data_IF_716754194136
#
_entry.id   IF_716754194136
#
_cell.length_a   1.000
_cell.length_b   1.000
_cell.length_c   1.000
_cell.angle_alpha   90.00
_cell.angle_beta   90.00
_cell.angle_gamma   90.00
#
_symmetry.space_group_name_H-M   'P 1'
#
loop_
_entity.id
_entity.type
_entity.pdbx_description
1 polymer ?
#
# COMPACT_ATOMS: atom_id res chain seq x y z
N UNK A 1 -1.73 -20.82 1.27
CA UNK A 1 -3.08 -19.72 1.59
C UNK A 1 -3.07 -19.21 0.21
N UNK A 2 -4.33 -19.64 -0.72
CA UNK A 2 -5.08 -18.66 -1.65
C UNK A 2 -5.63 -17.92 -0.69
N UNK A 3 -5.39 -16.32 -1.09
CA UNK A 3 -6.46 -15.16 -0.65
C UNK A 3 -7.03 -15.08 -0.96
N UNK A 4 -8.42 -15.29 -0.97
CA UNK A 4 -9.91 -14.61 -1.72
C UNK A 4 -9.92 -13.54 -1.77
N UNK A 5 -10.07 -12.74 -2.75
CA UNK A 5 -10.28 -11.14 -2.61
C UNK A 5 -11.74 -11.12 -2.12
N UNK A 6 -12.25 -10.31 -1.11
CA UNK A 6 -13.34 -10.80 -0.53
C UNK A 6 -14.75 -9.96 -1.34
N UNK A 7 -14.04 -9.31 -2.26
CA UNK A 7 -15.07 -8.46 -3.47
C UNK A 7 -15.45 -9.16 -4.36
N UNK A 8 -14.50 -10.35 -4.52
CA UNK A 8 -14.99 -10.68 -5.94
C UNK A 8 -14.76 -12.55 -5.59
N UNK A 9 -13.70 -13.25 -4.44
CA UNK A 9 -13.89 -14.54 -4.08
C UNK A 9 -13.15 -15.21 -5.13
N UNK A 10 -11.88 -14.21 -5.84
CA UNK A 10 -10.81 -15.07 -6.89
C UNK A 10 -9.81 -15.46 -5.90
N UNK A 11 -9.00 -16.33 -6.07
CA UNK A 11 -8.05 -16.70 -5.32
C UNK A 11 -6.66 -15.90 -5.92
N UNK A 12 -5.75 -15.07 -4.77
CA UNK A 12 -4.98 -14.23 -5.09
C UNK A 12 -3.49 -14.81 -4.70
N UNK A 13 -2.88 -14.20 -5.76
CA UNK A 13 -1.23 -14.81 -5.22
C UNK A 13 -0.47 -13.87 -4.34
N UNK A 14 -1.00 -13.67 -3.24
CA UNK A 14 -0.24 -12.89 -2.27
C UNK A 14 1.16 -12.87 -1.92
N UNK A 15 1.86 -13.84 -2.26
CA UNK A 15 3.19 -13.80 -2.28
C UNK A 15 4.10 -13.61 -4.14
N UNK A 16 3.15 -13.87 -4.99
CA UNK A 16 3.67 -13.46 -5.87
C UNK A 16 3.39 -11.75 -6.30
N UNK A 17 2.29 -11.11 -5.58
CA UNK A 17 2.53 -9.87 -5.01
C UNK A 17 3.44 -9.48 -4.72
N UNK A 18 3.59 -9.45 -3.71
CA UNK A 18 4.82 -8.86 -2.14
C UNK A 18 5.85 -9.52 -3.12
N UNK A 19 6.30 -10.51 -3.89
CA UNK A 19 7.64 -10.84 -4.58
C UNK A 19 7.90 -9.74 -5.03
N UNK A 20 6.95 -9.58 -6.38
CA UNK A 20 7.38 -8.70 -7.62
C UNK A 20 7.06 -7.07 -7.03
N UNK A 21 6.61 -6.45 -6.26
CA UNK A 21 6.81 -5.11 -5.11
C UNK A 21 8.10 -5.07 -4.53
N UNK A 22 8.85 -5.95 -4.02
CA UNK A 22 10.02 -5.71 -3.31
C UNK A 22 10.84 -6.02 -4.62
N UNK A 23 10.62 -6.79 -5.60
CA UNK A 23 12.13 -6.88 -6.55
C UNK A 23 11.94 -5.66 -7.57
N UNK A 24 10.99 -4.96 -7.79
CA UNK A 24 11.02 -3.51 -8.31
C UNK A 24 11.16 -2.47 -7.80
N UNK A 25 10.65 -2.49 -6.22
CA UNK A 25 10.62 -1.19 -5.29
C UNK A 25 11.62 -0.78 -3.81
N UNK A 26 12.34 -2.44 -3.59
CA UNK A 26 12.95 -2.14 -2.63
C UNK A 26 14.21 -1.19 -2.37
N UNK A 27 14.54 -1.43 -3.87
CA UNK A 27 15.65 -0.72 -3.88
C UNK A 27 15.90 0.81 -4.01
N UNK A 28 14.81 1.82 -3.86
CA UNK A 28 14.17 2.90 -4.08
C UNK A 28 13.89 3.20 -3.06
N UNK A 29 13.32 2.22 -1.38
CA UNK A 29 13.37 2.77 -0.35
C UNK A 29 13.37 3.22 1.14
N UNK A 30 13.47 3.79 1.32
CA UNK A 30 13.88 4.92 2.47
C UNK A 30 13.83 4.27 3.70
N UNK A 31 14.62 3.67 4.84
CA UNK A 31 14.06 2.67 5.87
C UNK A 31 12.95 2.64 6.43
N UNK A 32 12.04 4.11 6.39
CA UNK A 32 10.97 3.99 7.32
C UNK A 32 9.88 3.25 6.30
N UNK A 33 10.32 3.25 4.88
CA UNK A 33 8.88 2.87 3.98
C UNK A 33 9.39 1.26 4.04
N UNK A 34 10.72 1.04 4.10
CA UNK A 34 11.01 -0.90 3.97
C UNK A 34 10.47 -0.83 5.33
N UNK A 35 10.51 -0.75 6.38
CA UNK A 35 9.93 -1.20 7.62
C UNK A 35 8.14 -1.73 7.75
N UNK A 36 7.76 -0.45 7.21
CA UNK A 36 6.55 -0.20 7.09
C UNK A 36 5.90 -1.21 5.96
N UNK A 37 6.54 -1.60 4.80
CA UNK A 37 6.09 -2.60 4.33
C UNK A 37 6.29 -4.00 4.36
N UNK A 38 7.72 -4.29 5.21
CA UNK A 38 7.82 -5.37 6.27
C UNK A 38 6.98 -5.50 7.09
N UNK A 39 6.36 -4.35 7.74
CA UNK A 39 5.25 -5.19 9.09
C UNK A 39 3.78 -5.34 8.33
N UNK A 40 3.97 -4.93 6.97
CA UNK A 40 2.09 -5.26 6.17
C UNK A 40 2.42 -6.62 5.52
N UNK A 41 3.66 -6.71 5.33
CA UNK A 41 4.18 -8.50 4.80
C UNK A 41 3.79 -9.85 6.24
N UNK A 42 4.54 -8.82 7.02
CA UNK A 42 4.28 -9.42 8.43
C UNK A 42 2.84 -9.98 8.84
N UNK A 43 1.88 -8.73 8.97
CA UNK A 43 0.69 -8.58 9.27
C UNK A 43 0.34 -10.04 7.82
N UNK A 44 -0.14 -9.73 6.75
CA UNK A 44 -0.70 -10.25 5.75
C UNK A 44 0.28 -12.27 6.00
N UNK A 45 0.80 -12.18 6.56
CA UNK A 45 1.65 -13.72 6.63
C UNK A 45 1.54 -14.45 8.20
N UNK A 46 1.34 -13.64 8.72
CA UNK A 46 0.98 -13.98 10.23
C UNK A 46 0.37 -14.77 10.60
N UNK A 47 -0.95 -14.84 9.95
CA UNK A 47 -1.87 -16.16 9.77
C UNK A 47 -2.19 -17.68 8.99
N UNK A 48 -0.60 -17.31 8.05
CA UNK A 48 -0.64 -18.52 7.07
C UNK A 48 -0.15 -19.51 7.24
N UNK A 49 -0.78 -20.76 6.73
CA UNK A 49 -1.12 -21.97 7.26
C UNK A 49 0.28 -22.56 6.05
N UNK A 50 0.50 -21.83 4.87
CA UNK A 50 1.33 -22.70 3.98
C UNK A 50 3.02 -22.43 4.42
N UNK A 51 3.52 -23.40 4.63
CA UNK A 51 4.96 -23.47 4.54
C UNK A 51 5.72 -22.28 3.66
N UNK A 52 4.99 -21.95 2.65
CA UNK A 52 5.90 -20.64 1.88
C UNK A 52 5.43 -19.54 2.61
N UNK A 53 4.46 -19.19 2.87
CA UNK A 53 3.85 -17.67 3.73
C UNK A 53 4.48 -17.65 4.94
N UNK A 54 4.77 -19.16 5.47
CA UNK A 54 5.73 -19.04 7.26
C UNK A 54 7.23 -18.97 6.66
N UNK A 55 7.78 -19.55 5.64
CA UNK A 55 9.33 -18.70 5.33
C UNK A 55 9.43 -17.37 5.73
N UNK A 56 7.91 -16.59 4.92
CA UNK A 56 7.98 -15.11 4.27
C UNK A 56 8.12 -14.87 5.35
N UNK A 57 6.98 -15.28 6.87
CA UNK A 57 6.71 -14.43 8.06
C UNK A 57 8.28 -14.42 9.00
N UNK A 58 8.56 -15.29 9.24
CA UNK A 58 10.08 -15.87 9.96
C UNK A 58 11.08 -15.06 9.03
N UNK A 59 10.89 -14.41 7.99
CA UNK A 59 11.97 -13.95 7.07
C UNK A 59 12.08 -12.41 7.32
N UNK A 60 10.99 -11.94 7.88
CA UNK A 60 10.05 -10.85 7.81
C UNK A 60 10.64 -10.13 9.22
N UNK A 61 10.09 -11.18 10.10
CA UNK A 61 10.16 -10.66 11.61
C UNK A 61 11.89 -10.88 11.34
N UNK A 62 12.47 -11.71 11.43
CA UNK A 62 13.82 -10.91 11.93
C UNK A 62 14.34 -9.87 10.65
N UNK A 63 14.13 -9.64 9.67
CA UNK A 63 14.51 -8.29 8.98
C UNK A 63 14.06 -7.49 9.88
N UNK A 64 12.95 -6.93 9.99
CA UNK A 64 12.74 -5.76 11.47
C UNK A 64 13.05 -5.79 12.77
N UNK A 65 13.78 -7.12 12.95
CA UNK A 65 14.45 -6.90 14.66
C UNK A 65 15.56 -6.61 13.81
N UNK A 66 16.29 -6.44 12.82
CA UNK A 66 17.73 -5.85 12.39
C UNK A 66 17.46 -4.53 12.01
N UNK A 67 16.45 -4.07 11.11
CA UNK A 67 16.16 -2.72 11.14
C UNK A 67 16.10 -2.54 12.57
N UNK A 68 15.93 -2.31 13.42
CA UNK A 68 15.91 -1.61 14.81
C UNK A 68 17.34 -0.93 14.94
N UNK A 69 18.26 -1.80 14.55
CA UNK A 69 19.59 -0.92 14.59
C UNK A 69 19.65 -0.53 13.24
N UNK A 70 20.26 0.68 13.06
CA UNK A 70 20.23 1.69 11.79
C UNK A 70 21.62 1.02 10.90
N UNK A 71 22.26 0.91 11.44
CA UNK A 71 23.61 0.48 10.74
C UNK A 71 23.29 -0.74 9.88
N UNK A 72 22.46 -1.76 9.90
CA UNK A 72 22.02 -2.80 9.05
C UNK A 72 21.02 -2.67 7.66
N UNK A 73 20.44 -1.78 8.43
CA UNK A 73 19.70 -1.04 6.85
C UNK A 73 20.45 -1.48 5.42
N UNK A 74 21.68 -1.70 5.10
CA UNK A 74 22.18 -1.61 3.66
C UNK A 74 22.14 -3.07 3.59
N UNK A 75 22.30 -4.17 4.97
CA UNK A 75 22.24 -5.31 4.67
C UNK A 75 20.99 -5.78 4.75
N UNK A 76 20.04 -5.17 5.15
CA UNK A 76 18.61 -5.82 5.28
C UNK A 76 17.78 -5.61 3.80
N UNK A 77 18.42 -4.72 3.14
CA UNK A 77 17.96 -4.09 2.17
C UNK A 77 18.75 -5.38 1.09
N UNK A 78 19.45 -5.69 0.94
CA UNK A 78 20.50 -7.11 0.28
C UNK A 78 19.54 -8.08 0.60
N UNK A 79 19.42 -8.69 1.59
CA UNK A 79 18.73 -9.51 2.21
C UNK A 79 17.43 -9.51 1.40
N UNK A 80 16.82 -8.86 1.84
CA UNK A 80 15.20 -8.78 1.02
C UNK A 80 15.25 -8.83 -0.30
N UNK A 81 16.03 -8.03 -1.24
CA UNK A 81 16.27 -8.43 -2.64
C UNK A 81 16.41 -9.58 -2.94
N UNK A 82 17.80 -10.34 -2.19
CA UNK A 82 18.34 -11.30 -2.40
C UNK A 82 16.53 -12.74 -2.13
N UNK A 83 16.27 -12.74 -0.69
CA UNK A 83 15.29 -13.68 -0.52
C UNK A 83 14.38 -13.74 -1.65
N UNK A 84 13.85 -12.28 -2.20
CA UNK A 84 12.32 -12.20 -3.20
C UNK A 84 12.95 -12.54 -4.61
N UNK A 85 14.10 -12.25 -4.99
CA UNK A 85 14.88 -12.43 -6.10
C UNK A 85 14.81 -14.18 -6.82
N UNK A 86 14.70 -15.00 -5.93
CA UNK A 86 15.06 -16.51 -6.03
C UNK A 86 14.15 -17.14 -7.40
N UNK A 87 13.91 -16.73 -8.52
CA UNK A 87 13.39 -18.17 -9.64
C UNK A 87 13.50 -19.23 -8.76
N UNK A 88 12.26 -19.51 -8.46
CA UNK A 88 11.66 -21.15 -8.64
C UNK A 88 13.18 -22.16 -8.16
N UNK A 89 13.81 -22.57 -7.14
CA UNK A 89 15.12 -23.36 -7.08
C UNK A 89 14.62 -23.91 -5.57
N UNK A 90 14.35 -25.28 -6.09
CA UNK A 90 14.65 -25.82 -5.12
C UNK A 90 15.91 -25.91 -4.14
N UNK A 91 16.13 -25.43 -3.15
CA UNK A 91 17.14 -25.23 -2.34
C UNK A 91 16.32 -26.33 -0.80
N UNK A 92 16.40 -27.47 -1.33
CA UNK A 92 16.53 -28.38 0.32
C UNK A 92 17.89 -27.73 0.82
N UNK A 93 17.56 -27.85 2.34
CA UNK A 93 18.76 -28.14 2.89
C UNK A 93 20.41 -27.77 2.74
N UNK A 94 21.25 -27.07 2.91
CA UNK A 94 22.43 -27.05 2.91
C UNK A 94 23.41 -26.05 2.64
N UNK A 95 23.63 -24.96 3.93
CA UNK A 95 25.13 -25.04 4.65
C UNK A 95 24.52 -24.20 5.69
N UNK A 96 24.89 -24.39 6.98
CA UNK A 96 25.09 -23.61 7.86
C UNK A 96 26.17 -23.04 7.97
N UNK A 97 26.16 -21.68 8.48
CA UNK A 97 27.59 -20.91 9.33
C UNK A 97 26.55 -20.25 10.45
N UNK A 98 26.24 -20.78 12.00
CA UNK A 98 25.37 -19.82 13.29
C UNK A 98 26.22 -18.83 13.56
N UNK A 99 25.74 -17.74 13.19
CA UNK A 99 26.51 -16.49 14.61
C UNK A 99 25.53 -16.67 15.49
N UNK A 100 25.67 -17.48 16.05
CA UNK A 100 26.03 -16.95 18.01
C UNK A 100 24.83 -16.04 18.23
N UNK A 101 23.38 -16.01 19.30
CA UNK A 101 23.12 -15.23 20.16
C UNK A 101 21.50 -16.05 20.55
N UNK A 102 21.49 -16.49 21.06
CA UNK A 102 20.29 -16.65 22.26
C UNK A 102 18.98 -18.10 21.72
N UNK A 103 18.84 -18.78 22.46
CA UNK A 103 17.94 -19.89 21.72
C UNK A 103 16.47 -20.10 22.25
N UNK A 104 15.69 -20.77 21.38
CA UNK A 104 14.38 -21.45 21.58
C UNK A 104 14.20 -22.41 21.04
N UNK A 105 14.35 -23.62 21.32
CA UNK A 105 13.85 -25.16 20.86
C UNK A 105 12.22 -24.97 20.91
N UNK A 106 11.87 -25.87 19.85
CA UNK A 106 10.48 -26.88 19.81
C UNK A 106 10.87 -27.15 18.10
N UNK A 107 10.93 -28.82 18.43
CA UNK A 107 10.92 -30.07 17.36
C UNK A 107 9.94 -30.77 17.42
N UNK A 108 9.17 -30.75 16.15
CA UNK A 108 8.80 -32.24 15.98
C UNK A 108 7.43 -31.83 14.43
N UNK A 109 7.98 -32.78 13.39
CA UNK A 109 7.57 -33.88 13.03
C UNK A 109 6.10 -34.07 12.95
N UNK A 110 5.85 -34.20 11.60
CA UNK A 110 6.35 -35.25 10.90
C UNK A 110 5.24 -35.37 9.85
N UNK A 111 5.94 -35.81 8.02
CA UNK A 111 5.41 -36.77 6.81
C UNK A 111 4.41 -36.16 6.10
N UNK A 112 4.07 -36.21 4.62
CA UNK A 112 3.17 -37.16 3.94
C UNK A 112 2.49 -36.32 2.94
N UNK A 113 3.38 -36.64 1.59
CA UNK A 113 2.85 -37.08 0.14
C UNK A 113 2.35 -35.56 -0.50
N UNK A 114 2.59 -36.44 -2.20
CA UNK A 114 1.96 -34.80 -2.93
C UNK A 114 1.03 -34.69 -3.78
N UNK A 115 0.21 -33.97 -4.24
CA UNK A 115 -0.65 -34.10 -5.60
C UNK A 115 -0.29 -33.01 -6.64
N UNK A 116 0.05 -33.25 -7.79
CA UNK A 116 -0.13 -32.96 -9.12
C UNK A 116 -1.49 -32.12 -9.07
N UNK A 117 -1.02 -30.97 -10.15
CA UNK A 117 -2.24 -30.27 -10.58
C UNK A 117 -1.92 -29.69 -11.70
N UNK A 118 -2.26 -29.59 -13.17
CA UNK A 118 -2.08 -29.28 -14.22
C UNK A 118 -1.74 -27.47 -14.11
N UNK A 119 -0.83 -26.45 -14.54
CA UNK A 119 -0.66 -25.34 -14.86
C UNK A 119 -1.41 -25.23 -16.39
N UNK A 120 -2.36 -24.33 -16.38
CA UNK A 120 -2.75 -23.78 -17.61
C UNK A 120 -2.00 -22.69 -17.83
N UNK A 121 -1.52 -22.30 -18.68
CA UNK A 121 -0.37 -20.59 -18.83
C UNK A 121 -1.72 -19.72 -19.40
N UNK A 122 -1.60 -18.96 -18.73
CA UNK A 122 -2.60 -17.39 -18.70
C UNK A 122 -1.54 -16.37 -19.32
N UNK A 123 -2.13 -15.95 -20.29
CA UNK A 123 -1.10 -14.97 -20.90
C UNK A 123 -1.92 -13.03 -20.93
N UNK A 124 -1.82 -12.54 -20.11
CA UNK A 124 -2.40 -11.21 -19.72
C UNK A 124 -2.49 -10.51 -20.77
N UNK A 125 -3.53 -9.89 -21.20
CA UNK A 125 -3.92 -8.87 -22.03
C UNK A 125 -4.07 -7.66 -21.51
N UNK A 126 -3.09 -6.21 -21.73
CA UNK A 126 -2.82 -4.97 -21.31
C UNK A 126 -3.76 -4.47 -22.38
N UNK A 127 -4.81 -3.51 -21.52
CA UNK A 127 -5.59 -2.45 -21.83
C UNK A 127 -5.46 -1.94 -21.46
N UNK A 128 -4.10 -1.24 -22.51
CA UNK A 128 -4.11 0.46 -22.55
C UNK A 128 -4.95 1.15 -23.68
N UNK A 129 -5.75 2.14 -23.32
CA UNK A 129 -5.88 3.76 -23.96
C UNK A 129 -6.06 4.09 -24.98
N UNK A 130 -6.60 4.76 -25.27
CA UNK A 130 -6.80 5.71 -26.54
C UNK A 130 -8.29 5.75 -27.35
N UNK A 131 -8.72 6.72 -27.55
CA UNK A 131 -9.21 7.57 -27.52
C UNK A 131 -10.95 8.06 -27.99
N UNK A 132 -11.25 9.15 -27.09
CA UNK A 132 -12.87 9.59 -27.55
C UNK A 132 -12.45 10.58 -28.62
N UNK A 133 -13.88 10.32 -29.78
CA UNK A 133 -13.83 11.61 -30.02
C UNK A 133 -15.38 12.14 -30.08
N UNK A 134 -15.55 13.50 -30.44
CA UNK A 134 -16.92 13.88 -30.30
C UNK A 134 -17.91 14.26 -31.24
N UNK A 135 -18.60 14.36 -31.22
CA UNK A 135 -19.97 14.81 -32.64
C UNK A 135 -19.60 15.10 -33.95
N UNK A 136 -20.06 14.25 -35.00
CA UNK A 136 -20.38 15.06 -36.07
C UNK A 136 -21.33 14.42 -37.45
N UNK A 137 -22.87 14.96 -37.21
CA UNK A 137 -23.56 14.71 -38.28
C UNK A 137 -23.17 13.75 -39.47
N UNK A 138 -24.44 13.36 -39.63
CA UNK A 138 -25.02 13.02 -40.93
C UNK A 138 -24.58 12.92 -42.11
N UNK A 139 -23.98 11.95 -43.10
CA UNK A 139 -24.53 12.05 -44.39
C UNK A 139 -24.69 10.57 -44.85
N UNK A 140 -25.51 10.03 -45.17
CA UNK A 140 -25.78 8.46 -46.38
C UNK A 140 -25.21 8.92 -47.43
N UNK A 141 -23.74 8.17 -47.77
CA UNK A 141 -24.02 8.08 -49.24
C UNK A 141 -24.36 6.61 -50.34
N UNK A 142 -25.54 6.87 -50.62
CA UNK A 142 -26.17 6.05 -51.83
C UNK A 142 -25.19 5.66 -52.70
N UNK A 143 -24.40 4.87 -52.78
CA UNK A 143 -24.10 4.48 -54.63
C UNK A 143 -24.79 3.87 -55.14
N UNK A 144 -25.11 4.26 -56.30
CA UNK A 144 -25.75 3.97 -57.50
C UNK A 144 -24.72 3.64 -58.38
N UNK A 145 -25.20 1.96 -59.12
CA UNK A 145 -24.89 2.41 -60.74
C UNK A 145 -26.21 2.14 -61.65
N UNK A 146 -26.20 3.18 -62.34
CA UNK A 146 -27.06 3.16 -63.25
C UNK A 146 -26.46 2.27 -64.26
N UNK A 147 -26.99 1.50 -65.08
CA UNK A 147 -27.30 1.00 -66.54
C UNK A 147 -28.36 0.67 -67.21
N UNK A 148 -29.32 1.43 -67.95
CA UNK A 148 -30.05 0.11 -68.90
C UNK A 148 -30.94 -0.53 -68.63
N UNK A 149 -32.11 -1.00 -68.48
CA UNK A 149 -33.39 -0.39 -69.86
C UNK A 149 -33.22 -1.57 -70.56
N UNK A 150 -34.10 -2.76 -70.48
CA UNK A 150 -34.79 -3.42 -71.45
C UNK A 150 -36.00 -4.15 -70.49
N UNK A 151 -37.16 -3.42 -71.19
CA UNK A 151 -38.63 -3.87 -70.82
C UNK A 151 -38.44 -5.91 -71.34
N UNK A 152 -38.60 -6.44 -70.48
CA UNK A 152 -39.13 -7.84 -70.67
C UNK A 152 -40.21 -8.21 -69.87
N UNK A 153 -41.40 -8.29 -69.98
CA UNK A 153 -42.73 -8.83 -68.89
C UNK A 153 -42.24 -10.39 -68.80
N UNK A 154 -41.62 -10.45 -67.64
CA UNK A 154 -41.17 -11.59 -67.07
C UNK A 154 -42.47 -11.80 -65.84
N UNK A 155 -44.06 -12.20 -66.29
CA UNK A 155 -44.78 -12.35 -64.97
C UNK A 155 -43.89 -12.61 -63.38
N UNK A 156 -44.45 -11.20 -62.91
CA UNK A 156 -44.56 -11.43 -61.38
C UNK A 156 -45.22 -13.10 -61.20
N UNK A 157 -44.82 -13.95 -60.70
CA UNK A 157 -45.34 -14.86 -60.27
C UNK A 157 -45.92 -14.58 -58.72
N UNK A 158 -46.71 -14.36 -58.21
CA UNK A 158 -46.85 -13.92 -56.58
C UNK A 158 -46.64 -15.29 -56.59
N UNK A 159 -45.20 -15.46 -56.10
CA UNK A 159 -44.45 -16.37 -54.98
C UNK A 159 -45.01 -15.59 -53.48
N UNK A 160 -45.99 -16.45 -53.20
CA UNK A 160 -45.95 -16.34 -51.36
C UNK A 160 -44.84 -16.42 -50.89
N UNK A 161 -44.43 -15.11 -50.68
CA UNK A 161 -43.05 -14.99 -49.61
C UNK A 161 -43.55 -14.97 -48.24
N UNK A 162 -44.33 -14.61 -48.35
CA UNK A 162 -45.05 -14.62 -46.76
C UNK A 162 -44.20 -15.58 -45.54
N UNK A 163 -44.07 -16.47 -45.94
CA UNK A 163 -42.97 -17.35 -44.73
C UNK A 163 -41.46 -16.46 -44.76
N UNK A 164 -41.22 -16.04 -46.16
CA UNK A 164 -39.85 -15.65 -45.89
C UNK A 164 -40.18 -14.12 -45.21
N UNK A 165 -40.98 -13.73 -45.43
CA UNK A 165 -41.42 -12.43 -44.57
C UNK A 165 -41.32 -12.36 -43.08
N UNK A 166 -42.69 -13.44 -42.45
CA UNK A 166 -42.97 -13.71 -41.68
C UNK A 166 -41.75 -14.17 -40.69
N UNK A 167 -40.63 -14.98 -41.10
CA UNK A 167 -39.21 -15.73 -40.53
C UNK A 167 -38.58 -14.09 -40.52
N UNK A 168 -38.38 -13.89 -41.43
CA UNK A 168 -37.39 -11.67 -40.69
C UNK A 168 -38.05 -11.42 -40.25
N UNK A 169 -39.57 -11.36 -39.91
CA UNK A 169 -39.96 -10.79 -38.21
C UNK A 169 -39.80 -11.17 -37.71
N UNK A 170 -39.69 -12.44 -37.79
CA UNK A 170 -39.66 -12.89 -36.57
C UNK A 170 -38.01 -13.23 -35.61
N UNK A 171 -36.80 -13.21 -36.39
CA UNK A 171 -35.70 -12.58 -36.34
C UNK A 171 -35.33 -11.25 -35.79
N UNK A 172 -35.97 -10.47 -36.37
CA UNK A 172 -36.33 -9.14 -36.01
C UNK A 172 -36.88 -8.89 -34.25
N UNK A 173 -37.56 -9.54 -34.38
CA UNK A 173 -38.59 -9.36 -32.94
C UNK A 173 -37.76 -10.03 -32.08
N UNK A 174 -36.56 -10.97 -32.08
CA UNK A 174 -35.51 -11.76 -31.42
C UNK A 174 -34.41 -10.56 -31.49
N UNK A 175 -33.87 -10.56 -32.14
CA UNK A 175 -32.98 -9.39 -31.95
C UNK A 175 -33.08 -7.97 -31.50
N UNK A 176 -34.29 -7.83 -31.50
CA UNK A 176 -35.31 -6.36 -30.57
C UNK A 176 -35.09 -6.76 -29.20
N UNK A 177 -35.71 -8.06 -28.81
CA UNK A 177 -35.60 -8.60 -27.39
C UNK A 177 -34.24 -9.09 -26.72
N UNK A 178 -32.87 -9.71 -27.72
CA UNK A 178 -31.78 -9.59 -27.45
C UNK A 178 -31.03 -8.28 -26.69
N UNK A 179 -31.45 -7.28 -27.81
CA UNK A 179 -30.78 -5.43 -27.81
C UNK A 179 -31.64 -5.54 -26.26
N UNK A 180 -32.71 -5.37 -25.90
CA UNK A 180 -33.00 -4.87 -25.00
C UNK A 180 -32.57 -5.42 -23.37
N UNK A 181 -32.37 -6.28 -24.02
CA UNK A 181 -31.91 -7.83 -22.67
C UNK A 181 -30.06 -7.56 -22.27
N UNK A 182 -29.70 -6.92 -22.94
CA UNK A 182 -28.10 -6.64 -23.65
C UNK A 182 -28.39 -5.07 -22.41
N UNK A 183 -29.24 -4.29 -22.66
CA UNK A 183 -29.10 -2.92 -22.21
C UNK A 183 -29.72 -2.95 -21.21
N UNK A 184 -30.49 -3.90 -20.71
CA UNK A 184 -30.73 -3.74 -19.30
C UNK A 184 -29.51 -4.71 -18.25
N UNK A 185 -29.20 -5.71 -18.83
CA UNK A 185 -27.72 -5.88 -18.06
C UNK A 185 -26.23 -4.91 -18.15
N UNK A 186 -26.74 -4.11 -19.11
CA UNK A 186 -25.42 -2.79 -19.36
C UNK A 186 -26.07 -1.81 -17.78
N UNK A 187 -27.58 -1.09 -17.77
CA UNK A 187 -27.99 -0.45 -16.97
C UNK A 187 -28.27 -1.18 -15.61
N UNK A 188 -27.91 -2.41 -15.26
CA UNK A 188 -28.16 -3.30 -14.29
C UNK A 188 -26.08 -3.09 -13.38
N UNK A 189 -25.89 -3.06 -14.19
CA UNK A 189 -24.14 -3.04 -14.03
C UNK A 189 -23.30 -1.81 -13.52
N UNK A 190 -23.99 -0.71 -14.25
CA UNK A 190 -23.87 0.97 -14.14
C UNK A 190 -24.64 1.17 -12.46
N UNK A 191 -25.83 0.65 -12.44
CA UNK A 191 -26.18 0.88 -11.35
C UNK A 191 -25.67 0.41 -10.10
N UNK A 192 -25.06 -1.18 -9.70
CA UNK A 192 -23.94 -1.63 -8.99
C UNK A 192 -22.97 -0.29 -8.82
N UNK A 193 -22.40 -0.45 -10.13
CA UNK A 193 -21.43 0.23 -9.77
C UNK A 193 -21.12 1.80 -9.41
N UNK A 194 -22.38 2.19 -9.32
CA UNK A 194 -22.94 3.73 -8.50
C UNK A 194 -23.37 3.38 -7.27
N UNK A 195 -23.65 1.97 -7.18
CA UNK A 195 -24.13 1.70 -5.83
C UNK A 195 -22.55 1.54 -4.64
N UNK A 196 -21.87 0.72 -5.36
CA UNK A 196 -20.36 0.77 -4.52
C UNK A 196 -19.96 1.96 -4.69
N UNK A 197 -19.87 2.86 -5.72
CA UNK A 197 -19.06 4.34 -5.64
C UNK A 197 -19.77 5.23 -4.28
N UNK A 198 -20.93 5.24 -4.00
CA UNK A 198 -21.81 5.41 -2.67
C UNK A 198 -21.34 5.14 -1.35
N UNK A 199 -20.92 3.24 -1.40
CA UNK A 199 -20.65 2.69 -0.05
C UNK A 199 -19.33 3.37 -0.10
N UNK A 200 -18.51 3.79 -0.72
CA UNK A 200 -16.88 4.13 -0.70
C UNK A 200 -16.91 5.31 -0.49
N UNK A 201 -17.75 6.43 -1.19
CA UNK A 201 -18.12 7.36 -0.28
C UNK A 201 -17.99 7.97 0.88
N UNK A 202 -19.43 7.19 1.17
CA UNK A 202 -19.90 7.26 2.55
C UNK A 202 -18.61 6.69 3.33
N UNK A 203 -17.78 5.29 3.54
CA UNK A 203 -17.10 4.61 4.02
C UNK A 203 -16.12 5.73 4.42
N UNK A 204 -15.60 6.22 3.42
CA UNK A 204 -14.01 7.34 3.39
C UNK A 204 -14.51 8.86 4.05
N UNK A 205 -15.53 8.60 3.44
CA UNK A 205 -16.12 10.41 4.86
C UNK A 205 -16.15 9.75 6.33
N UNK A 206 -16.47 8.80 6.73
CA UNK A 206 -16.84 8.29 8.65
C UNK A 206 -15.39 7.86 8.97
N UNK A 207 -14.45 7.06 7.80
CA UNK A 207 -13.19 7.22 8.66
C UNK A 207 -12.21 8.36 8.38
N UNK A 208 -12.65 9.28 7.41
CA UNK A 208 -12.11 10.49 8.01
C UNK A 208 -12.14 11.43 9.03
N UNK A 209 -13.90 10.81 9.04
CA UNK A 209 -14.24 11.77 10.89
C UNK A 209 -13.78 11.18 11.55
N UNK A 210 -13.76 9.95 11.87
CA UNK A 210 -13.37 9.30 13.01
C UNK A 210 -11.60 9.44 13.56
N UNK A 211 -10.84 9.42 11.99
CA UNK A 211 -9.67 9.97 12.29
C UNK A 211 -9.56 11.53 12.94
N UNK A 212 -10.16 12.53 12.40
CA UNK A 212 -10.22 13.97 12.80
C UNK A 212 -10.76 13.94 14.32
N UNK A 213 -11.55 13.28 14.65
CA UNK A 213 -11.97 12.94 16.18
C UNK A 213 -11.33 12.67 16.92
N UNK A 214 -10.66 11.18 16.81
CA UNK A 214 -8.87 10.74 17.17
C UNK A 214 -7.87 12.38 17.50
N UNK A 215 -7.71 12.60 16.36
CA UNK A 215 -6.63 13.51 16.43
C UNK A 215 -7.04 14.51 17.11
N UNK A 216 -8.53 15.66 17.21
CA UNK A 216 -8.66 16.31 17.82
C UNK A 216 -8.41 15.88 19.75
N UNK A 217 -9.11 14.74 20.00
CA UNK A 217 -8.82 14.03 21.29
C UNK A 217 -7.16 13.93 21.67
N UNK A 218 -6.75 14.03 20.99
CA UNK A 218 -5.33 14.59 21.65
C UNK A 218 -4.39 15.38 21.49
N UNK A 219 -5.19 16.33 21.94
CA UNK A 219 -4.93 17.67 22.28
C UNK A 219 -3.25 18.28 21.72
N UNK A 220 -2.47 17.74 20.58
CA UNK A 220 -1.17 17.81 20.41
C UNK A 220 -0.81 18.77 20.65
N UNK A 221 -1.49 19.99 19.66
CA UNK A 221 -0.86 21.17 19.69
C UNK A 221 -1.16 22.24 20.97
N UNK A 222 -2.24 21.70 21.75
CA UNK A 222 -2.11 22.37 23.12
C UNK A 222 -0.76 21.58 24.11
N UNK A 223 -0.45 20.42 24.12
CA UNK A 223 0.63 19.71 24.69
C UNK A 223 1.74 20.21 24.25
N UNK A 224 1.88 20.75 23.18
CA UNK A 224 3.36 20.96 22.18
C UNK A 224 3.60 22.52 22.85
N UNK A 225 2.74 22.90 22.65
CA UNK A 225 2.74 24.40 23.38
C UNK A 225 3.07 24.75 24.52
N UNK A 226 2.29 24.02 25.62
CA UNK A 226 2.38 24.07 27.07
C UNK A 226 3.89 23.27 27.47
N UNK A 227 4.34 22.30 26.72
CA UNK A 227 5.99 21.88 26.08
C UNK A 227 7.09 23.27 25.84
N UNK A 228 6.80 23.99 25.28
CA UNK A 228 7.50 24.75 25.12
C UNK A 228 7.18 26.21 25.63
N UNK A 229 6.39 26.34 26.13
CA UNK A 229 6.06 26.96 27.64
C UNK A 229 7.08 27.13 28.78
N UNK A 230 6.60 25.37 29.09
CA UNK A 230 8.05 24.93 29.83
C UNK A 230 9.40 25.16 29.65
N UNK A 231 10.04 25.15 28.81
CA UNK A 231 11.33 24.45 28.37
C UNK A 231 11.33 26.24 28.49
N UNK A 232 10.90 27.53 27.89
CA UNK A 232 11.15 28.75 28.10
C UNK A 232 11.19 29.57 29.61
N UNK A 233 10.22 28.70 30.39
CA UNK A 233 10.12 28.91 32.47
C UNK A 233 11.92 28.29 32.70
N UNK A 234 11.88 27.13 32.36
CA UNK A 234 13.28 26.58 32.66
C UNK A 234 14.76 27.39 32.25
N UNK A 235 14.57 28.07 31.03
CA UNK A 235 16.00 28.72 30.47
C UNK A 235 15.62 30.19 31.51
N UNK A 236 14.57 30.49 32.05
CA UNK A 236 14.53 32.42 32.92
C UNK A 236 15.31 31.03 34.22
N UNK A 237 14.87 30.34 34.18
CA UNK A 237 15.26 29.74 35.89
C UNK A 237 17.07 29.82 35.89
N UNK A 238 17.36 28.97 34.91
CA UNK A 238 19.10 28.41 34.79
C UNK A 238 19.53 29.81 34.24
N UNK A 239 18.87 30.69 33.67
CA UNK A 239 19.54 32.03 33.65
C UNK A 239 19.63 33.15 34.87
N UNK A 240 18.74 32.59 35.43
CA UNK A 240 18.72 33.34 36.83
C UNK A 240 19.52 32.76 37.56
N UNK A 241 19.85 31.65 38.22
CA UNK A 241 20.78 30.59 38.48
C UNK A 241 21.91 31.24 38.69
N UNK A 242 22.20 30.66 37.31
CA UNK A 242 23.29 31.39 36.52
C UNK A 242 24.33 32.46 37.11
N UNK A 243 23.32 33.71 36.62
CA UNK A 243 23.62 35.02 37.66
C UNK A 243 23.60 35.23 39.04
N UNK A 244 23.05 34.54 40.12
CA UNK A 244 23.29 34.23 41.30
C UNK A 244 24.57 33.81 41.53
N UNK A 245 24.99 32.65 41.01
CA UNK A 245 25.91 31.80 41.14
C UNK A 245 27.34 32.77 40.87
N UNK A 246 27.21 33.17 40.13
CA UNK A 246 28.66 34.10 39.35
C UNK A 246 28.13 35.33 40.46
N UNK A 247 27.23 36.19 41.22
CA UNK A 247 27.35 37.17 42.01
C UNK A 247 27.64 36.42 43.35
N UNK A 248 27.47 35.15 43.95
CA UNK A 248 28.13 34.37 45.21
C UNK A 248 29.48 34.37 44.85
N UNK A 249 30.08 33.61 43.94
CA UNK A 249 31.16 33.71 43.40
C UNK A 249 32.16 35.09 43.89
N UNK A 250 31.48 36.19 43.11
CA UNK A 250 32.09 37.31 43.56
C UNK A 250 32.63 37.98 44.51
N UNK A 251 31.22 37.60 45.38
CA UNK A 251 31.28 38.41 46.62
C UNK A 251 32.10 37.23 47.38
N UNK A 252 32.07 35.94 47.26
CA UNK A 252 32.91 34.82 48.28
C UNK A 252 34.48 35.15 47.76
N UNK A 253 34.68 35.67 46.63
CA UNK A 253 36.26 36.44 46.58
C UNK A 253 36.34 37.78 46.85
N UNK A 254 35.93 38.84 47.43
CA UNK A 254 35.95 39.95 47.95
C UNK A 254 35.90 39.72 49.31
N UNK A 255 35.23 39.15 50.07
CA UNK A 255 35.36 39.15 51.07
C UNK A 255 36.56 38.05 51.60
N UNK A 256 36.67 37.09 51.23
CA UNK A 256 38.50 36.29 51.17
C UNK A 256 39.49 37.74 51.31
N UNK A 257 39.59 38.40 50.23
CA UNK A 257 40.32 39.78 49.99
C UNK A 257 40.03 40.38 51.03
N UNK A 258 38.88 40.83 51.52
CA UNK A 258 39.02 41.34 52.06
C UNK A 258 39.45 41.22 53.59
N UNK A 259 39.26 39.80 53.98
CA UNK A 259 39.69 39.27 55.61
C UNK A 259 41.50 39.20 55.40
N UNK A 260 42.21 38.70 53.99
CA UNK A 260 43.41 38.38 53.64
C UNK A 260 43.68 39.95 54.42
N UNK A 261 43.66 41.42 53.83
CA UNK A 261 43.53 42.74 54.19
C UNK A 261 43.74 42.90 55.54
N UNK A 262 42.44 42.38 56.13
CA UNK A 262 42.45 42.85 57.71
C UNK A 262 43.17 42.08 58.71
N UNK A 263 43.48 40.82 58.27
CA UNK A 263 44.53 40.24 59.21
C UNK A 263 45.97 41.00 58.84
N UNK A 264 46.74 41.04 57.62
CA UNK A 264 48.04 41.68 57.55
C UNK A 264 47.47 43.01 57.72
N UNK A 265 46.76 43.90 58.04
CA UNK A 265 46.53 45.07 59.31
C UNK A 265 47.19 45.04 60.22
N UNK A 266 46.05 43.87 60.71
CA UNK A 266 46.23 42.85 62.46
C UNK A 266 47.80 43.26 62.39
N UNK A 267 48.39 42.01 61.31
CA UNK A 267 49.97 41.36 62.39
C UNK A 267 50.87 43.06 62.09
N UNK A 268 50.75 43.82 60.98
CA UNK A 268 51.71 45.24 60.79
C UNK A 268 51.45 46.30 62.42
N UNK A 269 50.44 46.06 62.85
CA UNK A 269 49.99 46.95 63.59
C UNK A 269 50.51 46.35 65.10
N UNK A 270 50.68 45.12 65.01
CA UNK A 270 51.56 43.88 66.16
C UNK A 270 53.00 44.02 66.39
N UNK A 271 53.93 44.52 65.38
CA UNK A 271 55.17 44.94 65.60
C UNK A 271 55.65 46.26 65.28
#
# INVERSE_FOLDING_TARGET
MQFHCAACGHPSEMFGFVKEVFQTCARQWRMETLARELRYVERIFSASDDARGKRVGDFVKQMLIKLENKDYYPEVVKCVTAFFSDADSNLGIGSSAPLKGIPCSIAEGIDGIPSTSRKAAWIPFTLEGLPVPEKANVLSTTGSPSVHGKSGEAEFQAIDNKPVIDELDSLVRLKQAEAYMYQERANDARNEADNLRHIVMVKTARIEEDYATQIAELHINELQEQRKQNIEELQVIERTHHQFLSMKTRMESRIRELMLKMEALKQNLST
#
